data_IF_621921386188
#
_entry.id   IF_621921386188
#
_cell.length_a   1.000
_cell.length_b   1.000
_cell.length_c   1.000
_cell.angle_alpha   90.00
_cell.angle_beta   90.00
_cell.angle_gamma   90.00
#
_symmetry.space_group_name_H-M   'P 1'
#
loop_
_entity.id
_entity.type
_entity.pdbx_description
1 polymer ?
#
# COMPACT_ATOMS: atom_id res chain seq x y z
N UNK A 1 0.92 -28.69 -31.48
CA UNK A 1 1.11 -29.25 -30.12
C UNK A 1 0.24 -28.42 -29.30
N UNK A 2 -0.58 -29.08 -28.61
CA UNK A 2 -1.31 -28.30 -27.77
C UNK A 2 -1.09 -27.62 -26.70
N UNK A 3 -1.39 -26.37 -26.52
CA UNK A 3 -1.31 -25.49 -25.78
C UNK A 3 -1.44 -25.71 -24.31
N UNK A 4 -2.72 -26.81 -24.10
CA UNK A 4 -3.17 -27.26 -23.07
C UNK A 4 -1.53 -27.63 -22.00
N UNK A 5 -0.72 -27.97 -22.26
CA UNK A 5 0.27 -28.82 -21.31
C UNK A 5 1.23 -27.55 -20.50
N UNK A 6 1.51 -26.56 -21.59
CA UNK A 6 1.89 -25.23 -21.07
C UNK A 6 1.37 -24.57 -20.10
N UNK A 7 0.37 -24.32 -20.43
CA UNK A 7 -1.00 -23.87 -19.19
C UNK A 7 -1.48 -24.60 -18.15
N UNK A 8 -1.31 -25.93 -18.18
CA UNK A 8 -1.52 -26.57 -17.21
C UNK A 8 -0.49 -26.35 -15.93
N UNK A 9 0.88 -26.61 -16.84
CA UNK A 9 1.94 -26.29 -15.96
C UNK A 9 2.63 -25.09 -15.23
N UNK A 10 1.79 -23.99 -16.50
CA UNK A 10 1.76 -22.96 -15.30
C UNK A 10 0.88 -22.41 -14.01
N UNK A 11 -0.26 -23.09 -14.15
CA UNK A 11 -1.55 -23.45 -13.44
C UNK A 11 -0.64 -23.44 -11.99
N UNK A 12 0.18 -25.30 -12.42
CA UNK A 12 0.34 -25.97 -11.32
C UNK A 12 1.31 -25.26 -10.78
N UNK A 13 2.98 -24.31 -11.61
CA UNK A 13 3.96 -23.55 -10.88
C UNK A 13 3.08 -22.29 -9.72
N UNK A 14 1.93 -21.91 -10.44
CA UNK A 14 1.17 -21.00 -9.75
C UNK A 14 0.97 -21.28 -7.99
N UNK A 15 0.07 -22.57 -8.32
CA UNK A 15 -0.38 -23.46 -6.98
C UNK A 15 1.10 -23.53 -6.02
N UNK A 16 1.52 -24.15 -6.56
CA UNK A 16 2.92 -24.52 -5.56
C UNK A 16 3.82 -23.01 -5.33
N UNK A 17 3.56 -22.16 -6.51
CA UNK A 17 4.27 -21.07 -5.36
C UNK A 17 3.77 -20.38 -4.22
N UNK A 18 2.46 -20.52 -4.51
CA UNK A 18 1.02 -19.94 -3.35
C UNK A 18 1.80 -20.78 -2.29
N UNK A 19 1.58 -22.15 -2.58
CA UNK A 19 1.19 -23.30 -1.34
C UNK A 19 2.54 -22.83 -0.44
N UNK A 20 3.65 -22.77 -1.21
CA UNK A 20 5.16 -22.64 -0.56
C UNK A 20 5.42 -21.55 -0.14
N UNK A 21 4.47 -19.80 -0.77
CA UNK A 21 4.89 -18.60 0.29
C UNK A 21 3.80 -18.12 1.02
N UNK A 22 2.67 -18.62 0.82
CA UNK A 22 1.74 -18.32 1.64
C UNK A 22 1.91 -18.64 3.20
N UNK A 23 2.28 -19.91 3.92
CA UNK A 23 2.26 -20.59 4.96
C UNK A 23 3.52 -19.46 5.67
N UNK A 24 4.60 -19.13 5.00
CA UNK A 24 5.65 -18.50 5.67
C UNK A 24 4.79 -17.02 5.61
N UNK A 25 4.27 -16.12 5.57
CA UNK A 25 3.89 -15.32 4.91
C UNK A 25 2.79 -14.67 5.83
N UNK A 26 1.47 -15.47 6.20
CA UNK A 26 0.69 -15.52 6.95
C UNK A 26 1.58 -15.88 7.99
N UNK A 27 2.40 -16.59 8.79
CA UNK A 27 3.24 -17.18 10.22
C UNK A 27 3.90 -15.71 10.46
N UNK A 28 4.43 -14.80 9.39
CA UNK A 28 5.68 -13.77 9.63
C UNK A 28 4.22 -12.41 10.19
N UNK A 29 2.84 -12.42 9.51
CA UNK A 29 1.87 -11.63 9.31
C UNK A 29 0.91 -11.58 10.70
N UNK A 30 0.94 -12.96 11.28
CA UNK A 30 0.20 -13.18 12.47
C UNK A 30 1.60 -12.71 13.91
N UNK A 31 2.47 -12.95 13.68
CA UNK A 31 3.21 -12.67 14.54
C UNK A 31 3.76 -11.30 14.72
N UNK A 32 3.63 -10.35 13.82
CA UNK A 32 3.74 -9.19 13.52
C UNK A 32 2.37 -8.68 14.30
N UNK A 33 1.44 -8.96 13.74
CA UNK A 33 0.08 -8.18 14.53
C UNK A 33 -0.44 -8.47 15.67
N UNK A 34 0.37 -9.54 16.25
CA UNK A 34 0.09 -9.93 17.56
C UNK A 34 1.36 -10.05 18.73
N UNK A 35 2.18 -9.62 18.33
CA UNK A 35 3.45 -9.24 19.01
C UNK A 35 3.25 -8.57 20.29
N UNK A 36 3.38 -8.61 21.50
CA UNK A 36 3.24 -7.65 22.88
C UNK A 36 4.47 -6.97 22.29
N UNK A 37 5.47 -7.03 21.95
CA UNK A 37 6.79 -6.19 21.85
C UNK A 37 7.03 -5.72 20.54
N UNK A 38 7.69 -4.52 20.74
CA UNK A 38 8.25 -3.53 19.89
C UNK A 38 9.40 -4.05 19.34
N UNK A 39 9.95 -3.61 18.41
CA UNK A 39 11.24 -3.54 18.42
C UNK A 39 11.76 -2.29 18.48
N UNK A 40 13.01 -2.09 18.37
CA UNK A 40 13.63 -0.66 18.78
C UNK A 40 13.42 0.65 18.11
N UNK A 41 13.61 0.45 16.37
CA UNK A 41 12.82 0.52 14.88
C UNK A 41 11.68 1.43 15.11
N UNK A 42 10.59 0.70 15.99
CA UNK A 42 9.19 0.81 15.80
C UNK A 42 8.96 1.94 17.29
N UNK A 43 9.58 1.63 18.35
CA UNK A 43 9.67 2.74 19.26
C UNK A 43 10.34 4.02 18.81
N UNK A 44 10.99 3.83 17.68
CA UNK A 44 11.73 5.64 18.19
C UNK A 44 10.78 5.94 16.34
N UNK A 45 10.22 5.44 15.61
CA UNK A 45 8.97 5.81 14.33
C UNK A 45 7.74 6.45 16.10
N UNK A 46 7.55 5.58 16.61
CA UNK A 46 6.44 5.91 18.07
C UNK A 46 6.68 7.12 18.35
N UNK A 47 8.35 7.25 18.81
CA UNK A 47 8.19 8.86 19.89
C UNK A 47 8.28 9.78 18.47
N UNK A 48 8.50 9.72 17.26
CA UNK A 48 9.02 10.85 16.17
C UNK A 48 7.77 11.13 16.02
N UNK A 49 6.61 10.74 15.70
CA UNK A 49 5.47 10.69 15.26
C UNK A 49 4.72 10.70 16.33
N UNK A 50 4.67 10.95 17.45
CA UNK A 50 4.12 11.29 18.89
C UNK A 50 2.74 9.72 19.25
N UNK A 51 3.13 8.66 18.52
CA UNK A 51 2.30 7.64 18.81
C UNK A 51 2.14 6.74 19.54
N UNK A 52 0.58 6.79 20.73
CA UNK A 52 0.60 5.10 20.89
C UNK A 52 0.44 4.29 20.67
N UNK A 53 1.35 3.42 20.74
CA UNK A 53 1.20 1.96 20.23
C UNK A 53 0.21 1.07 21.20
N UNK A 54 0.25 1.00 22.30
CA UNK A 54 -1.05 0.71 23.06
C UNK A 54 -2.56 0.87 22.80
N UNK A 55 -2.34 2.02 22.43
CA UNK A 55 -3.70 2.68 22.48
C UNK A 55 -4.37 2.10 21.77
N UNK A 56 -6.45 1.67 22.11
CA UNK A 56 -7.09 0.95 21.36
C UNK A 56 -7.82 1.91 20.71
N UNK A 57 -8.35 1.59 19.06
CA UNK A 57 -8.90 2.32 18.68
C UNK A 57 -10.72 2.16 18.33
N UNK A 58 -11.39 3.23 18.91
CA UNK A 58 -12.71 2.80 18.80
C UNK A 58 -12.96 2.34 17.10
N UNK A 59 -14.09 2.09 16.86
CA UNK A 59 -14.32 1.58 15.10
C UNK A 59 -14.37 3.19 14.21
N UNK A 60 -15.16 3.76 14.66
CA UNK A 60 -15.18 5.25 14.52
C UNK A 60 -14.22 5.81 13.83
N UNK A 61 -13.00 5.96 15.08
CA UNK A 61 -11.87 6.54 15.08
C UNK A 61 -10.84 6.08 14.00
N UNK A 62 -11.41 5.09 14.26
CA UNK A 62 -10.21 3.60 12.94
C UNK A 62 -11.37 4.27 11.67
N UNK A 63 -12.37 3.99 11.20
CA UNK A 63 -12.92 4.40 9.97
C UNK A 63 -12.65 5.75 9.63
N UNK A 64 -12.48 6.86 10.61
CA UNK A 64 -12.56 8.12 9.97
C UNK A 64 -11.01 8.49 9.72
N UNK A 65 -10.47 7.77 10.45
CA UNK A 65 -8.65 8.14 10.21
C UNK A 65 -8.26 7.53 8.78
N UNK A 66 -9.14 6.33 8.70
CA UNK A 66 -8.62 5.72 7.19
C UNK A 66 -9.16 6.65 6.30
N UNK A 67 -10.00 7.43 6.26
CA UNK A 67 -11.03 7.41 5.26
C UNK A 67 -10.23 9.40 4.78
N UNK A 68 -9.82 10.12 6.29
CA UNK A 68 -8.93 10.97 6.24
C UNK A 68 -7.55 11.29 5.88
N UNK A 69 -6.72 9.59 5.93
CA UNK A 69 -5.78 9.35 5.40
C UNK A 69 -5.72 8.90 4.02
N UNK A 70 -7.01 8.41 3.64
CA UNK A 70 -7.03 8.29 1.50
C UNK A 70 -6.97 9.64 1.33
N UNK A 71 -8.20 10.43 1.99
CA UNK A 71 -8.57 11.94 1.53
C UNK A 71 -7.21 12.65 1.07
N UNK A 72 -6.59 12.85 2.18
CA UNK A 72 -4.85 13.91 2.28
C UNK A 72 -3.99 12.81 1.01
N UNK A 73 -4.38 11.66 0.96
CA UNK A 73 -3.27 10.69 -0.21
C UNK A 73 -4.30 11.00 -1.37
N UNK A 74 -5.44 11.41 -1.88
CA UNK A 74 -5.95 11.38 -3.03
C UNK A 74 -5.42 13.46 -3.51
N UNK A 75 -5.29 14.46 -3.06
CA UNK A 75 -4.97 15.11 -2.71
C UNK A 75 -3.71 15.20 -3.06
N UNK A 76 -2.74 14.70 -2.33
CA UNK A 76 -0.96 14.61 -2.12
C UNK A 76 -0.79 14.16 -3.93
N UNK A 77 -1.52 12.86 -4.01
CA UNK A 77 -1.25 11.92 -5.10
C UNK A 77 -1.42 13.24 -6.44
N UNK A 78 -2.38 13.88 -6.49
CA UNK A 78 -3.27 14.82 -7.46
C UNK A 78 -2.18 16.01 -7.82
N UNK A 79 -1.94 16.38 -6.19
CA UNK A 79 -1.01 17.77 -6.64
C UNK A 79 0.44 17.65 -6.99
N UNK A 80 1.23 16.07 -6.78
CA UNK A 80 2.30 15.65 -7.20
C UNK A 80 1.91 15.20 -8.90
N UNK A 81 1.02 14.96 -9.23
CA UNK A 81 0.55 14.88 -10.90
C UNK A 81 0.37 16.08 -11.65
N UNK A 82 -0.29 16.84 -11.10
CA UNK A 82 -0.45 18.60 -11.57
C UNK A 82 0.68 19.22 -11.69
N UNK A 83 2.08 19.51 -10.61
CA UNK A 83 2.82 19.57 -10.26
C UNK A 83 4.35 19.13 -10.54
N UNK A 84 3.99 17.62 -11.73
CA UNK A 84 5.03 17.28 -11.82
C UNK A 84 6.23 17.76 -12.82
N UNK A 85 5.53 18.66 -13.32
CA UNK A 85 6.89 19.14 -14.32
C UNK A 85 7.83 20.31 -13.65
N UNK A 86 7.40 20.54 -12.23
CA UNK A 86 8.06 21.91 -11.22
C UNK A 86 8.72 20.44 -10.25
N UNK A 87 8.35 19.16 -10.33
CA UNK A 87 9.38 18.33 -9.39
C UNK A 87 10.82 17.69 -9.47
N UNK A 88 11.52 17.10 -8.94
CA UNK A 88 12.88 16.94 -9.67
C UNK A 88 12.25 15.10 -10.16
N UNK A 89 13.06 14.78 -10.71
CA UNK A 89 12.70 13.77 -12.11
C UNK A 89 11.75 14.38 -12.94
N UNK A 90 11.45 15.19 -13.19
CA UNK A 90 10.11 15.32 -14.02
C UNK A 90 10.65 14.99 -15.53
N UNK A 91 11.95 14.94 -15.64
CA UNK A 91 12.39 14.42 -17.20
C UNK A 91 11.72 15.31 -18.01
N UNK A 92 11.68 16.45 -18.15
CA UNK A 92 10.85 17.07 -19.26
C UNK A 92 9.72 16.86 -19.23
N UNK A 93 8.76 16.26 -18.74
CA UNK A 93 7.28 15.50 -19.21
C UNK A 93 6.48 16.99 -18.26
N UNK A 94 5.38 17.31 -19.00
CA UNK A 94 4.58 18.50 -18.72
C UNK A 94 3.78 17.73 -17.46
N UNK A 95 3.08 18.76 -16.52
CA UNK A 95 2.13 17.99 -15.60
C UNK A 95 0.71 17.39 -16.25
N UNK A 96 0.64 16.08 -15.26
CA UNK A 96 -0.95 15.93 -15.76
C UNK A 96 -2.09 16.74 -16.38
N UNK A 97 -3.09 16.37 -17.27
CA UNK A 97 -3.91 17.20 -17.35
C UNK A 97 -5.13 16.74 -15.95
N UNK A 98 -5.63 18.21 -15.60
CA UNK A 98 -6.64 17.83 -14.49
C UNK A 98 -7.55 16.51 -14.10
N UNK A 99 -8.14 16.06 -14.96
CA UNK A 99 -9.02 14.76 -15.16
C UNK A 99 -8.03 13.78 -15.27
N UNK A 100 -7.20 13.76 -15.10
CA UNK A 100 -6.06 12.39 -16.03
C UNK A 100 -5.45 12.29 -14.43
N UNK A 101 -5.07 13.49 -13.94
CA UNK A 101 -4.41 13.32 -12.41
C UNK A 101 -5.89 13.18 -11.38
N UNK A 102 -6.55 13.13 -11.62
CA UNK A 102 -7.47 12.99 -10.73
C UNK A 102 -7.87 11.60 -10.53
N UNK A 103 -8.46 10.79 -11.73
CA UNK A 103 -8.55 9.98 -12.18
C UNK A 103 -7.63 8.80 -11.35
N UNK A 104 -6.07 9.34 -11.71
CA UNK A 104 -5.12 8.63 -10.92
C UNK A 104 -4.63 8.53 -9.43
N UNK A 105 -4.87 9.89 -9.41
CA UNK A 105 -5.17 9.93 -7.58
C UNK A 105 -5.97 8.97 -6.95
N UNK A 106 -6.99 8.87 -7.50
CA UNK A 106 -8.57 8.34 -6.95
C UNK A 106 -7.87 6.76 -7.10
N UNK A 107 -7.50 6.33 -8.15
CA UNK A 107 -7.56 4.98 -9.01
C UNK A 107 -6.46 4.30 -7.89
N UNK A 108 -4.89 4.60 -7.50
CA UNK A 108 -4.12 4.58 -6.63
C UNK A 108 -4.40 4.30 -5.32
N UNK A 109 -5.23 5.48 -4.50
CA UNK A 109 -5.53 5.57 -3.26
C UNK A 109 -6.75 4.28 -3.23
N UNK A 110 -7.42 4.27 -4.10
CA UNK A 110 -8.50 3.11 -3.75
C UNK A 110 -8.30 1.73 -4.67
N UNK A 111 -6.76 1.61 -4.91
CA UNK A 111 -6.14 0.32 -5.24
C UNK A 111 -7.34 -0.39 -6.30
N UNK A 112 -7.26 0.61 -7.34
CA UNK A 112 -8.22 -0.04 -8.73
C UNK A 112 -6.99 0.50 -9.72
#
# INVERSE_FOLDING_TARGET
>A
MSETWPALGQLLALVVLLVVTVPPLARLLAHVYTSEHHLAAERATYRLLRLDPDADQHWRSYALSVLGFSAVGVLLLYAVGRLQEHLPLSLGFSALPADGAWNTAVSFVTNT
#
